data_IF_161617918116
#
_entry.id   IF_161617918116
#
_cell.length_a   1.000
_cell.length_b   1.000
_cell.length_c   1.000
_cell.angle_alpha   90.00
_cell.angle_beta   90.00
_cell.angle_gamma   90.00
#
_symmetry.space_group_name_H-M   'P 1'
#
loop_
_entity.id
_entity.type
_entity.pdbx_description
1 polymer ?
#
# COMPACT_ATOMS: atom_id res chain seq x y z
N UNK A 1 8.41 -32.11 18.13
CA UNK A 1 7.83 -31.12 17.78
C UNK A 1 8.28 -29.84 17.83
N UNK A 2 8.97 -29.39 16.57
CA UNK A 2 9.98 -28.18 16.90
C UNK A 2 8.93 -26.75 16.36
N UNK A 3 8.30 -26.27 17.56
CA UNK A 3 8.11 -25.08 17.00
C UNK A 3 8.93 -23.93 16.78
N UNK A 4 8.84 -23.84 15.23
CA UNK A 4 9.32 -22.73 14.72
C UNK A 4 8.01 -21.47 14.75
N UNK A 5 7.88 -21.10 16.16
CA UNK A 5 6.92 -19.74 16.38
C UNK A 5 8.44 -19.06 15.24
N UNK A 6 7.83 -18.29 14.08
CA UNK A 6 8.71 -17.68 13.49
C UNK A 6 8.02 -16.51 13.81
N UNK A 7 8.53 -15.75 14.85
CA UNK A 7 8.35 -13.97 15.69
C UNK A 7 8.85 -13.25 13.89
N UNK A 8 7.76 -13.69 13.02
CA UNK A 8 7.93 -11.84 12.05
C UNK A 8 7.39 -10.91 12.73
N UNK A 9 8.45 -10.57 13.49
CA UNK A 9 8.83 -8.87 13.70
C UNK A 9 7.81 -8.42 12.69
N UNK A 10 6.55 -8.24 12.95
CA UNK A 10 5.73 -7.39 12.18
C UNK A 10 5.98 -5.93 11.73
N UNK A 11 7.76 -6.03 11.19
CA UNK A 11 8.33 -4.56 10.95
C UNK A 11 7.76 -4.38 9.68
N UNK A 12 6.77 -3.12 9.54
CA UNK A 12 6.34 -2.31 8.50
C UNK A 12 7.46 -2.35 7.41
N UNK A 13 7.15 -2.84 6.33
CA UNK A 13 8.17 -2.21 4.96
C UNK A 13 8.01 -0.68 5.12
N UNK A 14 7.20 -0.07 4.99
CA UNK A 14 7.22 1.32 4.70
C UNK A 14 7.23 2.25 6.15
N UNK A 15 8.39 2.92 6.08
CA UNK A 15 8.80 3.35 7.37
C UNK A 15 7.96 5.20 7.85
N UNK A 16 7.50 4.50 9.16
CA UNK A 16 6.48 5.24 9.53
C UNK A 16 6.45 6.83 10.10
N UNK A 17 8.39 7.10 9.92
CA UNK A 17 8.50 8.65 9.66
C UNK A 17 8.54 8.96 8.20
N UNK A 18 8.63 8.81 7.20
CA UNK A 18 8.33 8.39 6.05
C UNK A 18 6.44 9.10 5.64
N UNK A 19 5.67 7.86 5.88
CA UNK A 19 4.77 8.25 6.33
C UNK A 19 3.92 9.67 7.45
N UNK A 20 4.47 9.58 7.90
CA UNK A 20 3.97 10.93 8.76
C UNK A 20 4.83 12.31 7.91
N UNK A 21 6.02 12.34 7.35
CA UNK A 21 6.32 13.58 6.42
C UNK A 21 5.76 13.79 5.50
N UNK A 22 4.76 12.69 4.52
CA UNK A 22 3.93 12.73 3.57
C UNK A 22 2.30 12.78 3.92
N UNK A 23 2.13 12.45 5.27
CA UNK A 23 0.84 12.99 6.02
C UNK A 23 1.04 14.54 6.16
N UNK A 24 2.06 15.30 6.90
CA UNK A 24 2.02 16.49 7.41
C UNK A 24 2.42 17.76 5.81
N UNK A 25 2.65 16.93 4.54
CA UNK A 25 2.43 17.50 3.61
C UNK A 25 0.59 17.83 3.01
N UNK A 26 -0.44 17.07 3.35
CA UNK A 26 -1.49 17.00 3.49
C UNK A 26 -2.69 17.97 4.30
N UNK A 27 -2.09 18.09 5.79
CA UNK A 27 -2.91 18.37 6.61
C UNK A 27 -2.04 19.88 7.19
N UNK A 28 -3.05 20.63 7.94
CA UNK A 28 -2.54 22.27 8.51
C UNK A 28 -1.76 21.60 9.45
N UNK A 29 -0.97 22.84 9.24
CA UNK A 29 0.35 22.61 10.55
C UNK A 29 -0.40 22.35 11.81
N UNK A 30 -1.27 23.00 12.61
CA UNK A 30 -1.79 22.86 13.69
C UNK A 30 -1.95 21.16 14.12
N UNK A 31 -2.76 20.51 13.45
CA UNK A 31 -2.53 19.21 13.65
C UNK A 31 -1.83 17.98 14.58
N UNK A 32 -2.13 17.44 15.72
CA UNK A 32 -1.38 16.48 16.01
C UNK A 32 -1.55 15.56 14.90
N UNK A 33 -0.88 14.45 14.84
CA UNK A 33 -1.08 12.72 14.30
C UNK A 33 -0.39 12.21 15.52
N UNK A 34 -1.22 11.12 16.00
CA UNK A 34 -0.76 9.88 16.82
C UNK A 34 0.45 8.74 16.50
N UNK A 35 1.02 8.63 17.26
CA UNK A 35 1.95 7.59 16.32
C UNK A 35 0.93 6.25 16.24
N UNK A 36 0.46 5.57 16.51
CA UNK A 36 -0.75 4.68 16.05
C UNK A 36 -1.76 5.31 15.04
N UNK A 37 -2.00 6.21 14.97
CA UNK A 37 -2.46 6.52 13.03
C UNK A 37 -1.28 6.56 12.42
N UNK A 38 -0.06 6.81 12.33
CA UNK A 38 1.03 7.07 11.51
C UNK A 38 1.36 5.61 10.83
N UNK A 39 1.80 4.57 12.47
CA UNK A 39 1.32 2.79 11.95
C UNK A 39 0.69 2.55 11.56
N UNK A 40 -0.57 2.83 11.33
CA UNK A 40 -1.55 2.79 10.96
C UNK A 40 -1.92 2.78 9.25
N UNK A 41 -1.44 3.81 8.99
CA UNK A 41 -1.02 4.08 7.53
C UNK A 41 -0.41 3.45 7.13
N UNK A 42 0.86 3.50 7.87
CA UNK A 42 1.81 2.75 6.90
C UNK A 42 1.16 1.45 6.83
N UNK A 43 0.60 0.44 7.80
CA UNK A 43 0.25 -0.46 7.10
C UNK A 43 -0.80 -0.87 5.59
N UNK A 44 -1.67 0.39 5.86
CA UNK A 44 -2.33 0.42 4.69
C UNK A 44 -2.08 1.24 3.46
N UNK A 45 -0.79 1.86 3.61
CA UNK A 45 0.15 1.93 2.28
C UNK A 45 0.68 0.78 1.70
N UNK A 46 1.23 -0.12 2.83
CA UNK A 46 1.27 -1.34 2.30
C UNK A 46 0.44 -2.28 1.43
N UNK A 47 -0.49 -2.27 2.32
CA UNK A 47 -1.72 -3.17 1.61
C UNK A 47 -1.66 -2.41 0.34
N UNK A 48 -2.47 -1.33 0.48
CA UNK A 48 -2.56 -0.81 -1.14
C UNK A 48 -1.67 -1.22 -2.10
N UNK A 49 -0.47 -1.27 -2.20
CA UNK A 49 0.27 -1.16 -2.90
C UNK A 49 0.44 -2.85 -3.34
N UNK A 50 -0.01 -3.15 -2.71
CA UNK A 50 0.15 -4.80 -2.50
C UNK A 50 -1.12 -5.85 -3.59
N UNK A 51 -2.18 -4.57 -3.28
CA UNK A 51 -3.48 -4.98 -3.80
C UNK A 51 -3.69 -4.12 -5.13
N UNK A 52 -3.01 -3.11 -5.61
CA UNK A 52 -2.56 -2.63 -6.81
C UNK A 52 -2.09 -3.70 -7.61
N UNK A 53 -0.72 -4.07 -7.17
CA UNK A 53 -0.21 -4.81 -7.53
C UNK A 53 -0.82 -6.13 -8.36
N UNK A 54 -1.84 -6.71 -7.13
CA UNK A 54 -2.08 -7.87 -8.05
C UNK A 54 -3.15 -7.92 -8.45
N UNK A 55 -3.54 -6.79 -8.59
CA UNK A 55 -4.68 -6.55 -9.79
C UNK A 55 -4.08 -6.29 -11.15
N UNK A 56 -3.35 -5.86 -10.91
CA UNK A 56 -2.15 -5.35 -12.21
C UNK A 56 -1.30 -6.85 -12.83
N UNK A 57 -1.15 -7.83 -11.68
CA UNK A 57 -0.67 -9.22 -12.36
C UNK A 57 -2.04 -9.80 -13.36
N UNK A 58 -3.30 -9.15 -12.60
CA UNK A 58 -4.48 -10.23 -13.16
C UNK A 58 -4.64 -9.54 -14.37
N UNK A 59 -4.52 -8.71 -14.86
CA UNK A 59 -4.47 -7.28 -15.93
C UNK A 59 -3.57 -7.83 -16.57
N UNK A 60 -2.27 -8.64 -16.27
CA UNK A 60 -1.51 -9.00 -16.97
C UNK A 60 -1.61 -10.06 -18.00
N UNK A 61 -2.38 -11.08 -16.81
CA UNK A 61 -2.73 -12.54 -17.65
C UNK A 61 -4.09 -12.16 -18.26
N UNK A 62 -4.73 -11.39 -18.54
CA UNK A 62 -5.75 -11.07 -19.27
C UNK A 62 -5.05 -10.05 -20.45
N UNK A 63 -3.87 -9.51 -20.43
CA UNK A 63 -3.23 -9.51 -21.68
C UNK A 63 -2.56 -9.52 -22.27
N UNK A 64 -2.05 -11.51 -22.16
CA UNK A 64 -1.18 -11.70 -21.86
C UNK A 64 0.02 -11.31 -22.14
N UNK A 65 0.22 -10.45 -21.16
CA UNK A 65 1.61 -9.93 -20.60
C UNK A 65 2.83 -10.83 -20.54
N UNK A 66 4.25 -10.57 -20.90
CA UNK A 66 4.89 -11.25 -19.80
C UNK A 66 5.91 -10.53 -18.77
N UNK A 67 5.19 -9.51 -18.58
CA UNK A 67 5.58 -8.38 -17.63
C UNK A 67 4.68 -7.54 -17.06
N UNK A 68 4.76 -6.71 -16.17
CA UNK A 68 3.58 -5.94 -15.40
C UNK A 68 4.19 -4.69 -15.88
N UNK A 69 3.64 -4.00 -16.49
CA UNK A 69 4.14 -2.42 -16.92
C UNK A 69 2.57 -1.82 -16.86
N UNK A 70 3.04 -0.22 -17.38
CA UNK A 70 2.08 0.70 -17.05
C UNK A 70 0.77 1.02 -17.87
N UNK A 71 0.54 0.01 -18.59
CA UNK A 71 -0.44 -0.40 -19.48
C UNK A 71 -1.14 -1.60 -18.49
N UNK A 72 -1.17 -2.09 -17.87
CA UNK A 72 -1.60 -2.85 -16.87
C UNK A 72 -2.36 -1.79 -15.68
N UNK A 73 -1.75 -1.09 -15.48
CA UNK A 73 -1.66 -0.07 -14.20
C UNK A 73 -3.06 1.04 -14.63
N UNK A 74 -2.76 1.47 -15.94
CA UNK A 74 -3.54 2.85 -16.88
C UNK A 74 -5.24 2.03 -17.06
N UNK A 75 -5.10 0.49 -17.10
CA UNK A 75 -6.47 -0.07 -17.00
C UNK A 75 -7.02 -0.18 -15.74
N UNK A 76 -6.21 -0.63 -14.62
CA UNK A 76 -6.85 -0.88 -13.43
C UNK A 76 -6.99 0.57 -12.79
N UNK A 77 -6.26 1.82 -12.91
CA UNK A 77 -6.43 3.24 -12.32
C UNK A 77 -7.94 3.49 -11.89
N UNK A 78 -8.96 3.80 -12.40
CA UNK A 78 -10.05 3.99 -12.36
C UNK A 78 -10.86 3.21 -11.68
N UNK A 79 -10.85 1.73 -11.58
CA UNK A 79 -11.25 0.82 -10.50
C UNK A 79 -10.30 1.18 -8.98
N UNK A 80 -9.28 1.07 -8.74
CA UNK A 80 -8.64 1.07 -7.96
C UNK A 80 -8.87 2.80 -7.46
N UNK A 81 -8.75 3.67 -8.02
CA UNK A 81 -9.19 5.18 -6.86
C UNK A 81 -10.86 5.45 -6.76
N UNK A 82 -11.59 4.71 -7.13
CA UNK A 82 -13.37 4.11 -6.87
C UNK A 82 -13.18 3.50 -5.73
N UNK A 83 -12.14 2.31 -5.44
CA UNK A 83 -12.42 1.42 -4.44
C UNK A 83 -11.72 2.36 -3.38
N UNK A 84 -10.60 3.06 -3.54
CA UNK A 84 -10.10 4.10 -2.24
C UNK A 84 -10.66 5.53 -2.45
N UNK A 85 -11.59 6.15 -2.79
CA UNK A 85 -11.89 7.02 -2.56
C UNK A 85 -14.14 7.20 -2.31
N UNK A 86 -14.03 6.27 -2.24
CA UNK A 86 -15.73 6.25 -1.90
C UNK A 86 -15.91 5.26 -0.52
#
# INVERSE_FOLDING_TARGET
MNNNTTTTNNELLVNPKTVESILRLAIKDKIKISKESTQLTAAYLEWMIAECFKRMTKQAEIDEASEIGLEQLEKIMAQLLMDFMN
#
